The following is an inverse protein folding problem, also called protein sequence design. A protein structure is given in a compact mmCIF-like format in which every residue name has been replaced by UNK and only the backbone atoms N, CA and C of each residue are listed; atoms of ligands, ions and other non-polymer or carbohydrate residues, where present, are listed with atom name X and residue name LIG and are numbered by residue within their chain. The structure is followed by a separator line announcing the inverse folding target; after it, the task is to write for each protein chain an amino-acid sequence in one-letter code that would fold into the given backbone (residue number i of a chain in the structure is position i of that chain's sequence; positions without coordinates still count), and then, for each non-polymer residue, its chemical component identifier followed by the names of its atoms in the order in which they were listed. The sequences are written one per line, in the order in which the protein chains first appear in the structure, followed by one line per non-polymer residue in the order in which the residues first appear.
data_IF_935352644937
#
_entry.id   IF_935352644937
#
_cell.length_a   1.000
_cell.length_b   1.000
_cell.length_c   1.000
_cell.angle_alpha   90.00
_cell.angle_beta   90.00
_cell.angle_gamma   90.00
#
_symmetry.space_group_name_H-M   'P 1'
#
loop_
_entity.id
_entity.type
_entity.pdbx_description
1 polymer ?
#
# COMPACT_ATOMS: atom_id res chain seq x y z
N UNK A 1 16.61 -0.90 -19.97
CA UNK A 1 15.34 -2.19 -20.58
C UNK A 1 16.66 -3.15 -20.85
N UNK A 2 17.97 -3.27 -20.83
CA UNK A 2 18.87 -4.62 -20.48
C UNK A 2 19.02 -4.74 -18.96
N UNK A 3 19.73 -3.58 -18.19
CA UNK A 3 19.50 -3.80 -16.97
C UNK A 3 18.20 -4.56 -16.24
N UNK A 4 16.85 -4.41 -16.39
CA UNK A 4 16.00 -4.52 -16.04
C UNK A 4 15.40 -6.60 -16.63
N UNK A 5 15.79 -6.68 -17.80
CA UNK A 5 16.32 -7.92 -18.14
C UNK A 5 17.22 -8.68 -17.55
N UNK A 6 18.66 -7.95 -17.22
CA UNK A 6 19.39 -9.08 -16.34
C UNK A 6 18.73 -8.92 -14.87
N UNK A 7 18.21 -8.29 -14.16
CA UNK A 7 17.45 -8.49 -13.12
C UNK A 7 16.75 -9.27 -12.77
N UNK A 8 15.47 -9.66 -14.41
CA UNK A 8 14.51 -10.48 -14.14
C UNK A 8 15.14 -12.04 -14.41
N UNK A 9 16.47 -12.30 -15.27
CA UNK A 9 16.90 -13.48 -15.64
C UNK A 9 17.54 -13.50 -14.05
N UNK A 10 18.64 -13.00 -13.02
CA UNK A 10 18.70 -12.95 -11.94
C UNK A 10 17.55 -13.75 -11.25
N UNK A 11 16.42 -13.26 -11.26
CA UNK A 11 15.61 -13.32 -9.80
C UNK A 11 15.12 -14.82 -10.67
N UNK A 12 14.86 -14.97 -12.29
CA UNK A 12 14.86 -16.67 -12.79
C UNK A 12 15.28 -17.54 -12.05
N UNK A 13 16.88 -17.22 -12.05
CA UNK A 13 18.25 -18.52 -11.32
C UNK A 13 17.78 -18.20 -9.93
N UNK A 14 17.34 -17.58 -9.20
CA UNK A 14 17.32 -17.70 -7.99
C UNK A 14 16.22 -18.50 -7.41
N UNK A 15 14.84 -18.27 -8.62
CA UNK A 15 13.78 -18.79 -8.82
C UNK A 15 14.07 -20.58 -8.73
N UNK A 16 14.87 -20.66 -9.46
CA UNK A 16 15.14 -22.42 -9.66
C UNK A 16 16.52 -23.09 -8.64
N UNK A 17 16.64 -22.35 -7.39
CA UNK A 17 17.14 -22.95 -6.12
C UNK A 17 16.47 -23.05 -4.96
N UNK A 18 14.99 -22.35 -5.59
CA UNK A 18 14.34 -22.78 -4.06
C UNK A 18 13.94 -24.21 -4.36
N UNK A 19 14.45 -24.86 -2.88
CA UNK A 19 14.29 -26.33 -2.60
C UNK A 19 12.80 -26.33 -2.33
N UNK A 20 12.34 -28.16 -2.92
CA UNK A 20 11.17 -28.57 -2.51
C UNK A 20 11.06 -28.56 -1.47
N UNK A 21 9.81 -27.80 -1.02
CA UNK A 21 9.23 -28.16 0.71
C UNK A 21 8.58 -29.45 1.05
N UNK A 22 8.80 -30.30 0.09
CA UNK A 22 7.81 -31.72 0.18
C UNK A 22 6.27 -31.78 0.90
N UNK A 23 6.12 -30.10 0.61
CA UNK A 23 4.25 -29.79 0.79
C UNK A 23 3.49 -30.61 -0.14
N UNK A 24 2.64 -31.40 0.04
CA UNK A 24 2.40 -33.12 -1.01
C UNK A 24 0.60 -32.27 -0.33
N UNK A 25 -0.09 -31.14 -1.51
CA UNK A 25 -1.53 -31.55 -1.31
C UNK A 25 -2.03 -32.43 -2.20
N UNK A 26 -3.40 -32.37 -1.49
CA UNK A 26 -4.08 -34.15 -2.31
C UNK A 26 -4.56 -33.31 -3.66
N UNK A 27 -4.94 -33.70 -4.77
CA UNK A 27 -5.30 -33.56 -5.91
C UNK A 27 -6.35 -32.73 -5.93
N UNK A 28 -6.44 -31.63 -6.39
CA UNK A 28 -7.78 -30.95 -6.62
C UNK A 28 -8.34 -31.31 -8.13
N UNK A 29 -9.75 -31.95 -7.60
CA UNK A 29 -10.51 -31.80 -9.03
C UNK A 29 -10.65 -30.71 -9.64
N UNK A 30 -10.23 -30.09 -10.82
CA UNK A 30 -10.54 -28.75 -11.79
C UNK A 30 -12.32 -28.99 -11.54
N UNK A 31 -13.19 -28.48 -10.74
CA UNK A 31 -13.94 -27.87 -10.46
C UNK A 31 -13.92 -26.74 -10.73
N UNK A 32 -14.94 -25.40 -11.63
CA UNK A 32 -14.88 -24.08 -11.51
C UNK A 32 -15.64 -23.73 -10.54
N UNK A 33 -16.89 -24.61 -10.66
CA UNK A 33 -18.12 -24.14 -9.67
C UNK A 33 -17.49 -24.36 -7.91
N UNK A 34 -16.42 -25.31 -8.00
CA UNK A 34 -16.72 -25.55 -6.34
C UNK A 34 -15.38 -24.41 -5.90
N UNK A 35 -14.70 -24.64 -6.95
CA UNK A 35 -13.52 -23.60 -6.69
C UNK A 35 -13.67 -22.20 -6.39
N UNK A 36 -14.93 -21.83 -7.17
CA UNK A 36 -15.47 -20.56 -6.70
C UNK A 36 -16.20 -20.50 -5.54
N UNK A 37 -17.09 -21.71 -4.98
CA UNK A 37 -17.58 -21.76 -3.62
C UNK A 37 -16.71 -21.55 -2.93
N UNK A 38 -15.50 -22.49 -2.96
CA UNK A 38 -14.52 -22.05 -2.07
C UNK A 38 -13.70 -21.09 -1.58
N UNK A 39 -13.44 -20.58 -2.90
CA UNK A 39 -13.27 -18.82 -2.82
C UNK A 39 -13.96 -17.85 -1.84
N UNK A 40 -15.32 -17.93 -1.86
CA UNK A 40 -16.40 -16.82 -1.44
C UNK A 40 -16.56 -18.13 -0.25
N UNK A 41 -16.41 -19.00 0.42
CA UNK A 41 -16.47 -19.63 1.58
C UNK A 41 -15.04 -18.66 2.20
N UNK A 42 -13.65 -19.41 1.66
CA UNK A 42 -12.27 -18.40 2.60
C UNK A 42 -12.36 -16.88 2.23
N UNK A 43 -13.48 -16.13 1.23
CA UNK A 43 -13.68 -14.54 1.23
C UNK A 43 -14.25 -14.24 2.98
N UNK A 44 -14.86 -14.82 2.81
CA UNK A 44 -16.49 -14.78 3.92
C UNK A 44 -15.33 -14.86 5.58
N UNK A 45 -14.83 -16.24 5.92
CA UNK A 45 -14.22 -16.40 6.57
C UNK A 45 -13.15 -14.92 7.48
N UNK A 46 -12.21 -14.92 6.19
CA UNK A 46 -11.48 -13.64 6.60
C UNK A 46 -11.84 -12.63 6.64
N UNK A 47 -12.65 -12.04 6.11
CA UNK A 47 -13.92 -10.86 6.92
C UNK A 47 -14.39 -10.96 7.49
N UNK A 48 -14.73 -12.08 8.62
CA UNK A 48 -15.66 -12.52 9.53
C UNK A 48 -14.65 -12.50 10.69
N UNK A 49 -13.09 -12.63 10.07
CA UNK A 49 -12.44 -12.68 11.54
C UNK A 49 -11.82 -11.64 11.90
N UNK A 50 -11.90 -11.31 13.31
CA UNK A 50 -11.39 -9.87 14.13
C UNK A 50 -10.22 -9.37 13.64
N UNK A 51 -8.83 -9.95 13.15
CA UNK A 51 -7.73 -9.36 13.04
C UNK A 51 -8.03 -9.51 11.50
N UNK A 52 -8.27 -10.38 10.64
CA UNK A 52 -8.75 -11.10 9.50
C UNK A 52 -9.30 -9.72 8.39
N UNK A 53 -10.31 -9.46 8.78
CA UNK A 53 -11.23 -8.03 8.15
C UNK A 53 -10.04 -6.63 8.81
N UNK A 54 -9.70 -6.59 9.96
CA UNK A 54 -8.61 -5.16 10.11
C UNK A 54 -7.33 -5.41 9.07
N UNK A 55 -6.62 -6.30 9.17
CA UNK A 55 -5.50 -6.60 8.17
C UNK A 55 -6.14 -6.36 6.80
N UNK A 56 -6.87 -6.72 6.04
CA UNK A 56 -7.53 -7.62 5.12
C UNK A 56 -8.03 -5.77 4.29
N UNK A 57 -8.96 -5.42 5.37
CA UNK A 57 -9.14 -3.84 5.19
C UNK A 57 -8.22 -3.02 4.55
N UNK A 58 -6.88 -2.86 5.48
CA UNK A 58 -6.00 -2.07 5.81
C UNK A 58 -5.02 -2.18 3.98
N UNK A 59 -4.70 -3.17 4.02
CA UNK A 59 -3.96 -3.68 2.70
C UNK A 59 -4.68 -3.58 1.70
N UNK A 60 -6.08 -3.81 1.12
CA UNK A 60 -6.95 -3.57 0.51
C UNK A 60 -7.08 -1.87 0.24
N UNK A 61 -6.68 -1.33 0.98
CA UNK A 61 -6.80 0.36 0.68
C UNK A 61 -5.58 0.84 0.22
N UNK A 62 -4.85 0.14 1.12
CA UNK A 62 -2.99 0.55 1.00
C UNK A 62 -2.67 0.08 -0.37
N UNK A 63 -3.31 -0.99 -1.07
CA UNK A 63 -3.13 -1.25 -3.08
C UNK A 63 -3.50 -0.19 -3.73
N UNK A 64 -4.68 -0.03 -3.09
CA UNK A 64 -5.68 0.97 -4.19
C UNK A 64 -5.00 2.44 -4.24
N UNK A 65 -5.14 2.71 -2.84
CA UNK A 65 -4.35 4.10 -2.76
C UNK A 65 -2.84 4.36 -3.33
N UNK A 66 -1.77 3.39 -3.08
CA UNK A 66 -0.55 3.27 -3.77
C UNK A 66 -1.06 3.39 -5.37
N UNK A 67 -1.64 2.43 -5.73
CA UNK A 67 -1.63 2.68 -7.32
C UNK A 67 -2.13 3.91 -7.68
N UNK A 68 -3.25 4.13 -7.00
CA UNK A 68 -3.82 5.82 -7.73
C UNK A 68 -2.86 7.12 -7.08
N UNK A 69 -2.28 6.61 -6.09
CA UNK A 69 -1.30 8.29 -5.70
C UNK A 69 -0.43 7.85 -7.04
N UNK A 70 0.34 7.03 -7.48
CA UNK A 70 1.09 7.19 -8.22
C UNK A 70 0.95 8.35 -10.02
N UNK A 71 -0.38 8.23 -9.75
CA UNK A 71 -0.97 8.76 -11.16
C UNK A 71 -1.32 10.29 -10.46
N UNK A 72 -1.78 10.34 -9.39
CA UNK A 72 -1.89 11.43 -8.60
C UNK A 72 -0.45 12.69 -8.27
N UNK A 73 0.19 11.84 -7.96
CA UNK A 73 2.01 12.81 -8.01
C UNK A 73 2.36 13.41 -9.46
N UNK A 74 2.12 12.14 -10.82
CA UNK A 74 2.61 13.06 -11.69
C UNK A 74 1.58 13.95 -12.35
N UNK A 75 0.37 13.75 -12.01
CA UNK A 75 -0.67 15.14 -12.49
C UNK A 75 -0.38 16.15 -11.26
N UNK A 76 0.16 16.29 -10.13
CA UNK A 76 0.58 17.24 -8.96
C UNK A 76 1.98 17.80 -10.04
N UNK A 77 2.81 16.96 -10.41
CA UNK A 77 4.38 17.21 -10.73
C UNK A 77 3.71 18.70 -11.54
N UNK A 78 3.09 17.93 -12.77
CA UNK A 78 2.50 18.92 -14.19
C UNK A 78 2.25 19.87 -13.66
N UNK A 79 1.03 20.03 -12.88
CA UNK A 79 0.16 21.43 -12.73
C UNK A 79 0.85 21.63 -11.84
N UNK A 80 1.14 21.57 -10.25
CA UNK A 80 1.84 22.44 -9.30
C UNK A 80 3.07 23.01 -9.28
N UNK A 81 3.95 21.77 -9.56
CA UNK A 81 5.76 22.14 -10.01
C UNK A 81 5.96 22.25 -11.08
N UNK A 82 5.42 22.61 -12.10
CA UNK A 82 5.32 22.85 -13.58
C UNK A 82 6.91 21.62 -14.22
N UNK A 83 6.74 20.18 -13.69
CA UNK A 83 7.17 19.56 -14.12
C UNK A 83 6.98 18.75 -15.65
N UNK A 84 7.85 18.14 -16.34
CA UNK A 84 7.68 17.48 -17.12
C UNK A 84 7.25 15.83 -16.63
N UNK A 85 7.05 14.93 -17.38
CA UNK A 85 6.81 13.42 -17.34
C UNK A 85 7.92 12.88 -16.60
N UNK A 86 9.18 12.86 -17.28
CA UNK A 86 10.08 12.30 -17.05
C UNK A 86 10.94 13.24 -15.36
N UNK A 87 10.68 14.18 -15.06
CA UNK A 87 11.14 15.25 -13.92
C UNK A 87 9.85 14.17 -12.71
N UNK A 88 8.53 14.15 -13.18
CA UNK A 88 7.64 13.29 -12.33
C UNK A 88 7.86 11.96 -11.91
N UNK A 89 8.35 11.21 -12.91
CA UNK A 89 8.70 9.79 -12.70
C UNK A 89 10.43 9.94 -11.32
N UNK A 90 11.32 10.92 -10.76
CA UNK A 90 11.97 11.06 -10.33
C UNK A 90 11.06 11.46 -8.63
N UNK A 91 9.93 12.05 -8.70
CA UNK A 91 9.04 11.77 -7.36
C UNK A 91 8.75 10.76 -7.17
N UNK A 92 8.35 9.57 -8.30
CA UNK A 92 8.08 8.49 -7.65
C UNK A 92 9.36 7.38 -6.91
N UNK A 93 10.22 7.68 -7.37
CA UNK A 93 11.53 7.12 -6.92
C UNK A 93 11.50 7.89 -6.14
N UNK A 94 11.59 9.21 -5.29
CA UNK A 94 11.89 9.39 -4.39
C UNK A 94 11.30 9.01 -3.07
N UNK A 95 9.51 9.00 -3.57
CA UNK A 95 9.21 8.36 -2.88
C UNK A 95 9.34 7.08 -2.61
N UNK A 96 9.51 6.11 -3.37
CA UNK A 96 10.03 4.76 -2.94
C UNK A 96 11.09 4.40 -2.84
N UNK A 97 12.10 5.32 -2.41
CA UNK A 97 12.52 5.31 -1.03
C UNK A 97 12.81 5.32 0.19
N UNK A 98 11.27 6.15 0.46
CA UNK A 98 11.09 6.81 1.64
C UNK A 98 9.84 5.04 1.87
N UNK A 99 8.85 4.62 1.06
CA UNK A 99 8.33 3.35 1.22
C UNK A 99 9.59 2.16 1.55
N UNK A 100 10.72 2.42 0.79
CA UNK A 100 11.63 0.79 1.64
C UNK A 100 12.37 1.67 3.14
N UNK A 101 12.60 2.44 2.83
CA UNK A 101 13.26 3.05 4.33
C UNK A 101 11.90 2.68 5.70
N UNK A 102 11.17 3.19 5.23
CA UNK A 102 9.70 2.89 6.28
C UNK A 102 9.35 1.36 6.40
N UNK A 103 9.69 0.71 5.24
CA UNK A 103 9.58 -0.83 5.52
C UNK A 103 10.62 -1.47 6.17
N UNK A 104 12.00 -1.38 5.50
CA UNK A 104 12.93 -1.78 6.74
C UNK A 104 12.63 -1.66 8.52
N UNK A 105 12.48 -0.05 8.51
CA UNK A 105 12.34 -0.01 9.59
C UNK A 105 10.65 -0.56 10.35
N UNK A 106 9.85 -0.80 10.00
CA UNK A 106 8.54 -1.41 10.17
C UNK A 106 9.21 -2.91 10.40
N UNK A 107 10.14 -3.80 9.40
CA UNK A 107 10.38 -5.09 9.36
C UNK A 107 11.19 -5.47 11.28
N UNK A 108 12.09 -4.32 11.19
CA UNK A 108 13.02 -4.22 12.09
C UNK A 108 12.92 -4.35 13.46
N UNK A 109 11.75 -3.42 13.89
CA UNK A 109 11.05 -2.40 15.14
C UNK A 109 9.77 -3.39 15.48
N UNK A 110 8.78 -4.13 14.67
CA UNK A 110 7.46 -4.26 15.07
C UNK A 110 7.17 -5.45 15.04
N UNK A 111 7.24 -6.04 15.94
CA UNK A 111 6.76 -7.60 15.94
C UNK A 111 5.74 -7.75 16.06
N UNK A 112 5.01 -8.73 15.45
CA UNK A 112 3.74 -9.26 14.97
C UNK A 112 2.61 -8.83 16.25
N UNK A 113 2.88 -9.22 17.04
CA UNK A 113 1.94 -8.78 18.46
C UNK A 113 1.72 -7.54 18.43
N UNK A 114 2.65 -5.95 17.86
CA UNK A 114 2.31 -4.84 17.80
C UNK A 114 1.75 -4.46 16.54
N UNK A 115 1.68 -5.54 15.57
CA UNK A 115 0.95 -4.57 14.05
C UNK A 115 -0.16 -4.23 13.91
N UNK A 116 -0.99 -3.96 14.90
CA UNK A 116 -2.35 -3.05 15.02
C UNK A 116 -2.22 -1.76 15.49
N UNK A 117 -0.68 -1.44 16.05
CA UNK A 117 -0.02 -0.51 16.97
C UNK A 117 0.04 0.81 15.52
N UNK A 118 0.32 -0.06 14.05
CA UNK A 118 0.67 1.38 13.22
C UNK A 118 -0.86 1.82 12.63
N UNK A 119 -2.20 1.80 12.77
CA UNK A 119 -2.98 1.66 12.35
C UNK A 119 -3.55 3.67 12.05
N UNK A 120 -2.74 4.10 13.11
CA UNK A 120 -2.86 5.62 13.44
C UNK A 120 -1.87 6.40 12.25
N UNK A 121 -0.99 5.62 11.49
CA UNK A 121 0.23 6.12 10.84
C UNK A 121 -1.03 6.46 9.18
N UNK A 122 -1.68 5.29 9.10
CA UNK A 122 -2.41 5.44 7.86
C UNK A 122 -3.23 7.12 7.74
N UNK A 123 -3.62 6.87 8.96
CA UNK A 123 -4.40 8.54 9.21
C UNK A 123 -3.81 9.59 9.09
N UNK A 124 -2.54 9.96 9.37
CA UNK A 124 -1.40 10.79 9.36
C UNK A 124 -1.09 10.52 7.76
N UNK A 125 -0.98 9.69 7.07
CA UNK A 125 -0.21 9.45 5.95
C UNK A 125 -1.61 10.31 4.67
N UNK A 126 -2.85 9.80 4.57
CA UNK A 126 -3.87 10.46 4.31
C UNK A 126 -3.81 12.19 4.39
N UNK A 127 -3.88 12.50 5.73
CA UNK A 127 -3.26 14.25 5.62
C UNK A 127 -2.69 14.63 5.18
N UNK A 128 -1.01 14.16 5.29
CA UNK A 128 0.00 14.33 4.39
C UNK A 128 -0.24 14.47 3.25
N UNK A 129 -0.80 13.90 2.29
CA UNK A 129 -1.27 13.68 1.04
C UNK A 129 -2.12 15.01 1.09
N UNK A 130 -2.93 15.25 2.00
CA UNK A 130 -3.53 16.64 1.69
C UNK A 130 -2.97 17.70 1.22
N UNK A 131 -1.96 17.51 1.80
CA UNK A 131 -0.79 19.01 2.31
C UNK A 131 -0.33 19.25 0.59
N UNK A 132 -0.19 18.01 -0.07
CA UNK A 132 0.51 18.20 -1.78
C UNK A 132 -0.76 18.98 -2.37
N UNK A 133 -1.99 19.43 -1.91
CA UNK A 133 -3.18 19.98 -2.81
C UNK A 133 -2.41 21.53 -2.30
N UNK A 134 -2.39 21.58 -1.53
CA UNK A 134 -2.26 23.23 -0.98
C UNK A 134 -0.46 23.42 -1.58
N UNK A 135 0.31 22.63 -1.96
CA UNK A 135 1.55 23.31 -2.34
C UNK A 135 1.46 23.61 -3.67
N UNK A 136 2.47 24.81 -4.23
CA UNK A 136 2.76 25.36 -5.50
C UNK A 136 4.60 25.46 -5.31
N UNK A 137 5.22 25.30 -6.34
CA UNK A 137 6.42 25.35 -6.48
C UNK A 137 6.77 27.10 -6.57
N UNK A 138 5.77 28.13 -7.06
CA UNK A 138 6.15 29.43 -6.57
C UNK A 138 5.92 30.02 -5.63
N UNK A 139 5.67 29.42 -4.31
CA UNK A 139 5.71 29.85 -2.83
C UNK A 139 6.93 29.94 -2.51
N UNK A 140 7.99 29.21 -3.09
CA UNK A 140 9.40 29.37 -2.89
C UNK A 140 10.35 29.91 -3.39
N UNK A 141 11.81 30.37 -3.32
CA UNK A 141 12.29 31.03 -4.17
C UNK A 141 13.13 30.01 -4.86
N UNK A 142 13.54 30.12 -6.07
CA UNK A 142 14.02 29.24 -7.44
C UNK A 142 15.78 29.43 -7.30
N UNK A 143 16.67 28.98 -6.14
CA UNK A 143 17.64 28.53 -6.74
C UNK A 143 18.42 27.50 -6.46
N UNK A 144 19.08 27.00 -6.63
CA UNK A 144 20.01 25.59 -6.69
C UNK A 144 20.58 25.76 -5.31
N UNK A 145 20.49 23.84 -4.65
CA UNK A 145 21.13 23.81 -3.80
C UNK A 145 22.24 22.96 -3.74
N UNK A 146 21.86 22.10 -4.43
CA UNK A 146 22.61 20.82 -4.69
C UNK A 146 22.91 20.33 -6.02
N UNK A 147 23.99 19.77 -6.64
CA UNK A 147 23.50 18.65 -8.50
C UNK A 147 23.96 17.84 -8.10
N UNK A 148 23.67 16.09 -8.24
CA UNK A 148 23.61 15.35 -8.26
C UNK A 148 23.67 14.60 -9.22
N UNK A 149 24.50 13.92 -10.27
CA UNK A 149 24.53 13.30 -11.23
C UNK A 149 23.90 14.38 -12.25
N UNK A 150 24.07 15.56 -12.51
CA UNK A 150 23.62 16.16 -13.64
C UNK A 150 21.98 16.93 -12.94
N UNK A 151 21.34 16.20 -12.39
CA UNK A 151 20.33 17.04 -11.79
C UNK A 151 20.10 17.61 -10.60
N UNK A 152 20.13 19.31 -10.71
CA UNK A 152 20.02 19.92 -10.05
C UNK A 152 18.67 20.28 -8.73
N UNK A 153 18.96 19.51 -7.96
CA UNK A 153 18.03 20.20 -6.42
C UNK A 153 17.71 21.34 -6.51
N UNK A 154 16.01 21.97 -6.86
CA UNK A 154 16.15 23.72 -6.57
C UNK A 154 15.37 23.53 -4.81
N UNK A 155 15.65 24.67 -4.07
CA UNK A 155 15.39 24.63 -3.35
C UNK A 155 13.51 24.84 -3.18
N UNK A 156 12.96 24.82 -4.15
CA UNK A 156 11.40 25.52 -3.89
C UNK A 156 11.00 23.96 -4.52
N UNK A 157 11.57 22.61 -4.69
CA UNK A 157 11.47 21.24 -4.65
C UNK A 157 11.62 20.89 -3.09
N UNK A 158 12.36 21.26 -2.62
CA UNK A 158 12.74 20.26 -0.78
C UNK A 158 11.61 20.25 -0.32
N UNK A 159 10.26 20.76 -0.25
CA UNK A 159 9.07 20.73 0.24
C UNK A 159 8.10 19.48 -0.32
N UNK A 160 8.69 19.43 -1.09
CA UNK A 160 7.65 18.51 -2.09
C UNK A 160 8.55 16.75 -2.34
N UNK A 161 9.71 16.71 -2.25
CA UNK A 161 11.09 15.66 -1.97
C UNK A 161 10.38 15.29 -0.41
N UNK A 162 10.45 16.00 0.14
CA UNK A 162 10.25 15.51 1.87
C UNK A 162 8.83 15.17 2.40
N UNK A 163 7.92 15.70 1.61
CA UNK A 163 6.56 15.08 1.75
C UNK A 163 6.21 13.98 0.90
N UNK A 164 7.09 13.39 0.02
CA UNK A 164 6.89 12.05 -0.71
C UNK A 164 7.91 11.40 0.30
N UNK A 165 8.64 11.03 0.18
CA UNK A 165 9.34 11.02 1.63
C UNK A 165 8.89 10.71 2.51
N UNK A 166 8.39 11.33 3.54
CA UNK A 166 7.07 10.95 4.38
C UNK A 166 5.79 10.01 4.13
N UNK A 167 5.24 10.72 3.15
CA UNK A 167 4.16 9.51 2.76
C UNK A 167 4.42 8.39 2.00
N UNK A 168 5.70 7.83 1.78
CA UNK A 168 6.37 6.62 1.46
C UNK A 168 6.99 6.24 2.45
N UNK A 169 7.66 6.76 3.19
CA UNK A 169 7.85 6.31 4.96
C UNK A 169 7.25 5.62 5.38
N UNK A 170 5.65 6.19 5.85
CA UNK A 170 4.41 6.06 6.80
C UNK A 170 3.72 5.08 6.04
N UNK A 171 3.78 5.00 4.88
CA UNK A 171 3.20 3.87 3.61
C UNK A 171 3.97 2.43 4.05
N UNK A 172 5.49 2.42 3.84
CA UNK A 172 6.27 1.55 4.15
C UNK A 172 6.18 0.71 5.24
N UNK A 173 5.95 1.90 6.73
CA UNK A 173 5.90 2.01 7.90
C UNK A 173 4.76 0.81 8.35
N UNK A 174 3.69 1.49 7.41
CA UNK A 174 2.36 0.70 8.09
C UNK A 174 2.02 -0.21 7.22
N UNK A 175 2.41 -0.54 6.04
CA UNK A 175 2.09 -2.16 5.42
C UNK A 175 2.67 -3.09 5.83
N UNK A 176 3.82 -3.20 6.38
CA UNK A 176 4.88 -4.23 6.16
C UNK A 176 4.01 -5.40 7.76
N UNK A 177 3.75 -4.45 8.33
CA UNK A 177 3.43 -5.26 10.12
C UNK A 177 1.77 -6.10 9.33
N UNK A 178 1.16 -5.50 8.82
CA UNK A 178 -0.32 -5.25 8.55
C UNK A 178 -0.38 -6.41 7.13
N UNK A 179 0.72 -6.60 6.36
CA UNK A 179 0.11 -7.61 5.18
C UNK A 179 0.83 -9.06 6.76
N UNK A 180 2.03 -8.50 7.28
CA UNK A 180 2.30 -9.80 8.15
C UNK A 180 1.30 -10.22 9.57
N UNK A 181 0.31 -9.49 9.22
CA UNK A 181 -1.07 -10.00 10.23
C UNK A 181 -1.71 -10.62 9.48
N UNK A 182 -1.65 -9.95 7.66
CA UNK A 182 -3.31 -10.72 7.22
C UNK A 182 -2.43 -12.52 6.43
N UNK A 183 -1.73 -12.51 6.52
CA UNK A 183 -0.25 -13.81 5.91
C UNK A 183 -0.89 -15.10 7.15
N UNK A 184 -0.42 -14.50 8.77
CA UNK A 184 -0.48 -14.76 9.46
C UNK A 184 -2.21 -15.79 9.96
N UNK A 185 -2.88 -14.67 9.91
CA UNK A 185 -3.95 -15.06 9.53
C UNK A 185 -4.69 -15.62 9.13
N UNK A 186 -4.44 -15.35 7.47
CA UNK A 186 -5.03 -16.06 6.71
C UNK A 186 -4.20 -18.01 6.59
N UNK A 187 -3.13 -17.83 7.42
CA UNK A 187 -2.41 -19.22 7.24
C UNK A 187 -3.14 -20.09 8.29
N UNK A 188 -3.51 -19.50 9.41
CA UNK A 188 -3.92 -20.24 10.51
C UNK A 188 -5.69 -20.56 10.22
N UNK A 189 -6.37 -19.56 9.44
CA UNK A 189 -7.73 -19.43 8.88
C UNK A 189 -8.03 -20.83 7.82
N UNK A 190 -7.13 -20.65 6.75
CA UNK A 190 -7.33 -21.33 5.60
C UNK A 190 -6.00 -22.05 5.31
N UNK A 191 -5.94 -22.02 4.32
CA UNK A 191 -4.53 -22.32 3.52
C UNK A 191 -3.89 -21.00 2.87
N UNK A 192 -2.54 -21.28 2.44
CA UNK A 192 -2.08 -20.69 2.44
C UNK A 192 -2.46 -19.90 0.86
N UNK A 193 -2.67 -20.63 -0.13
CA UNK A 193 -3.33 -20.64 -1.67
C UNK A 193 -4.75 -19.86 -1.57
N UNK A 194 -5.85 -19.79 -0.72
CA UNK A 194 -6.96 -19.79 -0.49
C UNK A 194 -6.99 -18.11 0.06
N UNK A 195 -5.93 -18.56 1.05
CA UNK A 195 -5.34 -16.36 1.69
C UNK A 195 -5.25 -15.69 0.47
N UNK A 196 -4.27 -16.31 -0.05
CA UNK A 196 -3.61 -15.23 -0.92
C UNK A 196 -4.29 -14.85 -1.90
N UNK A 197 -5.13 -15.64 -2.75
CA UNK A 197 -6.20 -15.80 -3.85
C UNK A 197 -7.27 -14.42 -2.76
N UNK A 198 -8.09 -14.53 -1.85
CA UNK A 198 -8.58 -13.53 -1.77
C UNK A 198 -8.17 -12.24 -0.67
N UNK A 199 -6.75 -11.94 -0.75
CA UNK A 199 -5.75 -10.85 -0.76
C UNK A 199 -5.90 -10.73 -1.85
N UNK A 200 -5.19 -11.13 -2.75
CA UNK A 200 -5.21 -10.61 -4.14
C UNK A 200 -6.55 -10.04 -4.91
N UNK A 201 -7.39 -10.89 -4.75
CA UNK A 201 -8.76 -10.42 -5.59
C UNK A 201 -9.22 -8.51 -4.67
N UNK A 202 -9.22 -8.68 -3.52
CA UNK A 202 -9.66 -7.42 -2.68
C UNK A 202 -8.62 -6.09 -2.66
N UNK A 203 -7.43 -6.67 -3.31
CA UNK A 203 -6.18 -5.59 -3.17
C UNK A 203 -6.37 -4.90 -4.86
N UNK A 204 -6.68 -5.82 -5.96
CA UNK A 204 -6.83 -5.71 -7.49
C UNK A 204 -8.40 -4.97 -7.56
N UNK A 205 -9.34 -5.44 -6.82
CA UNK A 205 -10.50 -4.92 -6.69
C UNK A 205 -10.58 -3.57 -7.07
N UNK A 206 -9.85 -3.46 -5.25
CA UNK A 206 -9.44 -2.00 -4.77
C UNK A 206 -8.68 -0.99 -5.80
N UNK A 207 -7.55 -1.99 -6.74
CA UNK A 207 -6.46 -0.68 -7.34
C UNK A 207 -7.92 -0.18 -8.73
N UNK A 208 -8.45 -1.24 -9.08
CA UNK A 208 -9.39 -1.06 -10.30
C UNK A 208 -10.05 0.25 -10.00
N UNK A 209 -10.98 0.17 -8.62
CA UNK A 209 -12.01 1.09 -8.46
C UNK A 209 -11.59 2.32 -8.30
N UNK A 210 -10.37 2.53 -7.50
CA UNK A 210 -9.95 3.70 -7.27
C UNK A 210 -9.12 4.60 -8.24
N UNK A 211 -8.59 3.85 -9.57
CA UNK A 211 -8.03 4.19 -10.71
C UNK A 211 -9.25 4.72 -11.45
N UNK A 212 -10.19 3.59 -11.56
CA UNK A 212 -11.64 4.49 -11.83
C UNK A 212 -12.16 5.49 -11.42
N UNK A 213 -11.94 5.56 -10.39
CA UNK A 213 -12.69 7.03 -9.71
C UNK A 213 -11.39 8.50 -10.30
N UNK A 214 -10.51 7.79 -9.92
CA UNK A 214 -9.52 8.71 -10.17
C UNK A 214 -9.86 9.53 -12.00
N UNK A 215 -9.29 8.27 -13.04
CA UNK A 215 -9.90 8.36 -13.94
C UNK A 215 -11.11 9.09 -14.77
N UNK A 216 -12.24 9.05 -13.63
CA UNK A 216 -13.59 9.96 -14.04
C UNK A 216 -13.52 11.02 -13.38
N UNK A 217 -12.64 11.61 -12.26
CA UNK A 217 -12.64 12.34 -11.95
C UNK A 217 -11.57 13.77 -12.70
N UNK A 218 -10.09 13.06 -13.17
CA UNK A 218 -9.38 14.26 -14.44
C UNK A 218 -10.94 14.01 -15.63
N UNK A 219 -11.27 12.91 -16.18
CA UNK A 219 -12.26 12.96 -16.94
C UNK A 219 -13.04 13.96 -17.18
N UNK A 220 -13.64 14.73 -15.96
CA UNK A 220 -14.88 15.73 -15.62
C UNK A 220 -14.31 17.10 -15.11
N UNK A 221 -13.14 16.94 -15.76
CA UNK A 221 -11.80 18.38 -15.32
C UNK A 221 -11.94 18.76 -14.26
N UNK A 222 -12.24 17.66 -12.97
CA UNK A 222 -12.26 18.41 -11.56
C UNK A 222 -10.79 18.65 -11.47
N UNK A 223 -11.09 19.84 -10.80
CA UNK A 223 -9.57 20.72 -10.24
C UNK A 223 -8.29 19.43 -9.75
N UNK A 224 -7.18 19.56 -9.93
CA UNK A 224 -6.36 18.46 -9.32
C UNK A 224 -6.15 18.50 -7.60
N UNK A 225 -6.02 19.96 -7.36
CA UNK A 225 -6.02 20.20 -5.71
C UNK A 225 -7.36 19.53 -5.10
N UNK A 226 -8.48 19.48 -5.58
CA UNK A 226 -9.69 18.80 -5.18
C UNK A 226 -9.34 17.02 -4.99
N UNK A 227 -9.35 16.83 -6.65
CA UNK A 227 -9.15 15.46 -6.62
C UNK A 227 -7.66 14.99 -5.34
N UNK A 228 -6.91 16.02 -5.06
CA UNK A 228 -5.96 15.38 -4.10
C UNK A 228 -6.53 15.34 -2.48
N UNK A 229 -7.19 16.65 -2.32
CA UNK A 229 -7.72 16.32 -0.89
C UNK A 229 -8.97 15.55 -1.02
N UNK A 230 -9.85 15.06 -1.86
CA UNK A 230 -10.78 14.38 -1.78
C UNK A 230 -9.94 13.11 -1.65
N UNK A 231 -8.78 13.04 -2.18
CA UNK A 231 -8.32 11.19 -2.11
C UNK A 231 -7.75 11.68 -0.80
N UNK A 232 -7.07 12.21 -0.16
CA UNK A 232 -6.05 12.20 0.78
C UNK A 232 -7.29 11.95 2.06
N UNK A 233 -8.58 12.67 2.11
CA UNK A 233 -9.07 12.51 2.86
C UNK A 233 -10.12 11.26 3.24
N UNK A 234 -10.39 10.45 2.13
CA UNK A 234 -11.02 9.14 1.80
C UNK A 234 -10.24 7.83 2.54
N UNK A 235 -9.00 8.29 2.05
CA UNK A 235 -7.53 7.55 2.81
C UNK A 235 -7.10 7.54 4.72
N UNK A 236 -7.58 8.90 5.11
CA UNK A 236 -7.48 8.91 6.30
C UNK A 236 -8.90 9.02 6.93
N UNK A 237 -9.98 8.94 6.47
CA UNK A 237 -11.60 8.61 6.99
C UNK A 237 -12.05 7.17 7.13
N UNK A 238 -11.23 6.21 6.05
CA UNK A 238 -11.58 5.17 5.78
C UNK A 238 -10.85 4.80 6.82
N UNK A 239 -9.28 4.92 7.27
CA UNK A 239 -8.50 4.30 8.33
C UNK A 239 -8.66 4.52 9.50
N UNK A 240 -9.22 5.92 9.71
CA UNK A 240 -10.21 6.74 11.11
C UNK A 240 -10.97 5.38 11.17
N UNK A 241 -11.99 4.96 10.37
CA UNK A 241 -13.60 3.97 10.41
C UNK A 241 -12.37 2.28 10.60
N UNK A 242 -11.48 2.09 10.35
CA UNK A 242 -10.75 0.74 11.01
C UNK A 242 -10.53 0.52 11.48
N UNK A 243 -9.73 2.01 12.26
CA UNK A 243 -9.37 1.75 13.87
C UNK A 243 -10.76 1.70 14.95
N UNK A 244 -11.71 2.47 14.17
CA UNK A 244 -12.86 2.73 15.01
C UNK A 244 -13.36 0.71 15.24
N UNK A 245 -13.46 0.68 14.33
CA UNK A 245 -13.88 -0.57 13.73
C UNK A 245 -12.99 -1.62 14.80
N UNK A 246 -11.52 -1.75 14.79
CA UNK A 246 -10.67 -2.32 15.64
C UNK A 246 -11.24 -2.28 17.07
N UNK A 247 -11.36 -1.09 17.46
CA UNK A 247 -11.32 -0.58 18.78
C UNK A 247 -12.77 -0.89 19.30
N UNK A 248 -13.71 -1.38 18.31
CA UNK A 248 -15.47 -2.30 18.65
C UNK A 248 -15.09 -3.66 19.05
N UNK A 249 -14.02 -4.24 18.09
CA UNK A 249 -14.32 -5.63 17.87
C UNK A 249 -13.49 -5.83 19.23
N UNK A 250 -12.27 -5.24 19.79
CA UNK A 250 -11.42 -5.53 20.74
C UNK A 250 -12.66 -5.28 22.47
N UNK A 251 -13.85 -4.64 22.42
CA UNK A 251 -14.21 -3.97 23.54
C UNK A 251 -15.17 -4.97 23.52
N UNK A 252 -15.53 -6.30 22.46
CA UNK A 252 -16.07 -7.04 22.33
C UNK A 252 -16.03 -8.18 23.06
N UNK A 253 -14.54 -8.53 22.39
CA UNK A 253 -13.77 -9.48 22.27
C UNK A 253 -12.00 -9.21 22.26
N UNK A 254 -11.48 -9.77 23.47
CA UNK A 254 -9.79 -9.35 23.06
C UNK A 254 -9.01 -10.40 22.07
N UNK A 255 -8.96 -9.76 21.07
CA UNK A 255 -8.24 -11.04 19.76
C UNK A 255 -7.27 -10.89 19.85
N UNK A 256 -6.23 -10.03 20.39
CA UNK A 256 -4.81 -10.10 20.65
C UNK A 256 -3.81 -10.99 21.12
N UNK A 257 -4.85 -12.21 21.45
CA UNK A 257 -4.22 -13.75 21.69
C UNK A 257 -4.34 -14.54 20.65
N UNK A 258 -5.16 -13.88 20.13
CA UNK A 258 -5.01 -14.95 18.63
C UNK A 258 -3.59 -14.65 17.40
N UNK A 259 -3.00 -13.54 18.10
CA UNK A 259 -1.56 -13.44 17.77
C UNK A 259 -0.80 -14.32 17.81
N UNK A 260 -0.47 -15.49 17.00
CA UNK A 260 0.85 -16.77 17.22
C UNK A 260 0.41 -17.66 17.86
N UNK A 261 -0.99 -17.87 16.91
CA UNK A 261 -1.48 -19.08 17.35
C UNK A 261 -1.29 -20.28 16.30
N UNK A 262 -0.67 -21.00 16.36
CA UNK A 262 -0.29 -22.03 15.62
C UNK A 262 -1.48 -22.85 14.68
N UNK A 263 -1.56 -23.27 13.68
CA UNK A 263 -2.54 -24.35 13.03
C UNK A 263 -2.89 -25.14 13.50
N UNK A 264 -3.67 -25.74 14.26
CA UNK A 264 -3.88 -26.70 14.54
C UNK A 264 -4.12 -28.02 13.33
#
# INVERSE_FOLDING_TARGET
ISIIMFIYLVAALFNLRIPDTGARYPEQKINPVQLTKDFFVGFHILWRDRLGQISLAVTTLFWGAGATLQFIVLKWAETALNMNLSQGAILQAVSAIGVAGGAVWAASRIPLKSALKVLPYGVVMGLLVCIMAIYHIEYLPSFALFTVGGFVVNFNLLPAYLLLIAVGWLAGYFVVPMNALLQHRGHVLLSAGHSIAVQNFNENLSVLMMLMLYALLIWLDVPVPIVITGFGLTVAVTMWLVIKKHQANQAEYDSLHLIGEAKH
#
